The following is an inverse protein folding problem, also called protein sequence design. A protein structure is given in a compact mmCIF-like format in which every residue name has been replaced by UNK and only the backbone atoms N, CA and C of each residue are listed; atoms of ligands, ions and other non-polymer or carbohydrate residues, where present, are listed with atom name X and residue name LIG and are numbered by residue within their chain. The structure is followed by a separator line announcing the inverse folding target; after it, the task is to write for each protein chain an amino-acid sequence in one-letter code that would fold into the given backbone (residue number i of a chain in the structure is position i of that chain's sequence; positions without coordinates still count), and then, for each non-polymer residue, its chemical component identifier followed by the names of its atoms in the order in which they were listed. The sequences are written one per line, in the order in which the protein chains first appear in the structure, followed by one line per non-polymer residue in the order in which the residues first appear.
data_IF_877387660570
#
_entry.id   IF_877387660570
#
_cell.length_a   1.000
_cell.length_b   1.000
_cell.length_c   1.000
_cell.angle_alpha   90.00
_cell.angle_beta   90.00
_cell.angle_gamma   90.00
#
_symmetry.space_group_name_H-M   'P 1'
#
loop_
_entity.id
_entity.type
_entity.pdbx_description
1 polymer ?
#
# COMPACT_ATOMS: atom_id res chain seq x y z
N UNK A 1 38.39 -10.29 4.47
CA UNK A 1 36.80 -10.79 4.69
C UNK A 1 36.57 -10.15 3.21
N UNK A 2 35.95 -11.54 2.52
CA UNK A 2 35.33 -10.99 1.51
C UNK A 2 33.47 -10.67 1.25
N UNK A 3 32.96 -10.35 0.40
CA UNK A 3 31.77 -10.03 0.43
C UNK A 3 30.32 -10.77 1.13
N UNK A 4 30.61 -11.82 0.46
CA UNK A 4 29.78 -13.24 1.13
C UNK A 4 29.98 -13.00 3.25
N UNK A 5 31.32 -13.47 3.04
CA UNK A 5 31.45 -13.12 4.46
C UNK A 5 31.52 -11.83 5.44
N UNK A 6 31.64 -10.86 4.78
CA UNK A 6 30.35 -9.70 5.77
C UNK A 6 28.89 -9.85 5.53
N UNK A 7 28.74 -10.23 4.66
CA UNK A 7 27.12 -10.55 4.90
C UNK A 7 26.68 -11.77 5.69
N UNK A 8 27.27 -12.82 5.87
CA UNK A 8 27.12 -14.03 6.58
C UNK A 8 27.29 -13.50 8.27
N UNK A 9 28.20 -12.61 8.40
CA UNK A 9 28.86 -11.76 9.74
C UNK A 9 27.44 -11.04 10.18
N UNK A 10 27.10 -10.20 8.97
CA UNK A 10 25.61 -9.28 9.02
C UNK A 10 24.59 -9.81 9.76
N UNK A 11 24.39 -10.77 8.82
CA UNK A 11 23.68 -11.96 9.13
C UNK A 11 23.39 -12.69 10.74
N UNK A 12 24.25 -13.34 10.81
CA UNK A 12 24.50 -13.74 12.10
C UNK A 12 24.11 -12.82 13.24
N UNK A 13 24.90 -11.52 13.34
CA UNK A 13 24.81 -10.64 14.26
C UNK A 13 22.81 -10.16 14.47
N UNK A 14 22.09 -9.13 13.22
CA UNK A 14 21.03 -9.64 13.20
C UNK A 14 19.91 -10.75 13.86
N UNK A 15 20.50 -12.04 13.68
CA UNK A 15 19.71 -13.12 14.58
C UNK A 15 20.35 -12.87 15.87
N UNK A 16 21.67 -12.67 16.61
CA UNK A 16 21.61 -12.81 17.67
C UNK A 16 21.14 -11.05 18.49
N UNK A 17 20.64 -10.34 18.02
CA UNK A 17 19.71 -9.06 18.52
C UNK A 17 18.56 -9.27 18.24
N UNK A 18 17.77 -10.45 17.15
CA UNK A 18 16.37 -11.02 17.38
C UNK A 18 16.11 -11.70 18.54
N UNK A 19 17.27 -12.46 19.09
CA UNK A 19 17.37 -13.47 20.09
C UNK A 19 17.39 -12.98 21.36
N UNK A 20 17.15 -11.43 21.53
CA UNK A 20 17.07 -10.94 22.70
C UNK A 20 16.21 -9.77 22.72
N UNK A 21 14.90 -10.00 21.70
CA UNK A 21 13.53 -9.35 21.70
C UNK A 21 12.69 -10.06 21.68
N UNK A 22 11.87 -9.71 22.35
CA UNK A 22 10.34 -10.32 22.11
C UNK A 22 9.29 -9.37 21.15
N UNK A 23 8.86 -10.02 20.30
CA UNK A 23 7.98 -9.57 18.80
C UNK A 23 7.38 -10.14 18.96
N UNK A 24 6.24 -8.94 19.04
CA UNK A 24 4.70 -9.89 19.21
C UNK A 24 4.21 -8.96 18.15
N UNK A 25 3.14 -10.08 17.93
CA UNK A 25 2.00 -9.49 16.29
C UNK A 25 1.26 -9.17 16.56
N UNK A 26 0.16 -8.08 16.25
CA UNK A 26 -0.72 -7.35 16.19
C UNK A 26 -1.69 -9.11 16.23
N UNK A 27 -2.98 -9.08 16.21
CA UNK A 27 -3.64 -9.51 16.17
C UNK A 27 -4.34 -10.09 14.68
N UNK A 28 -4.52 -9.05 13.93
CA UNK A 28 -4.62 -8.92 12.18
C UNK A 28 -3.93 -9.49 11.76
N UNK A 29 -2.71 -9.36 12.14
CA UNK A 29 -1.41 -10.05 11.43
C UNK A 29 -1.42 -11.94 11.32
N UNK A 30 -2.07 -12.27 12.52
CA UNK A 30 -2.16 -13.91 12.69
C UNK A 30 -3.20 -14.47 12.34
N UNK A 31 -4.39 -13.58 11.84
CA UNK A 31 -6.04 -14.10 11.94
C UNK A 31 -6.61 -14.78 10.85
N UNK A 32 -5.67 -15.17 9.41
CA UNK A 32 -5.82 -15.74 8.58
C UNK A 32 -5.13 -16.97 8.96
N UNK A 33 -4.35 -17.21 9.61
CA UNK A 33 -3.72 -18.44 10.09
C UNK A 33 -4.40 -19.33 11.44
N UNK A 34 -5.00 -18.72 11.74
CA UNK A 34 -5.60 -19.13 13.58
C UNK A 34 -7.13 -18.41 13.78
N UNK A 35 -7.71 -18.63 14.60
CA UNK A 35 -8.52 -18.43 14.97
C UNK A 35 -8.15 -16.98 15.98
N UNK A 36 -8.41 -15.73 16.41
CA UNK A 36 -8.46 -14.53 16.34
C UNK A 36 -8.60 -14.60 18.61
N UNK A 37 -9.80 -15.50 18.68
CA UNK A 37 -10.73 -15.91 19.83
C UNK A 37 -8.89 -16.55 20.90
N UNK A 38 -8.63 -17.63 20.33
CA UNK A 38 -7.61 -18.50 20.83
C UNK A 38 -6.13 -17.61 21.45
N UNK A 39 -5.97 -17.76 23.14
CA UNK A 39 -4.64 -17.31 23.31
C UNK A 39 -4.01 -17.30 22.73
N UNK A 40 -2.70 -16.70 22.30
CA UNK A 40 -1.92 -16.82 22.32
C UNK A 40 -0.81 -17.81 23.29
N UNK A 41 -0.08 -18.54 22.33
CA UNK A 41 1.33 -19.72 22.59
C UNK A 41 2.09 -18.41 24.05
N UNK A 42 2.14 -19.20 25.32
CA UNK A 42 3.28 -18.26 25.83
C UNK A 42 4.34 -18.25 25.06
N UNK A 43 5.18 -17.31 25.26
CA UNK A 43 6.38 -17.09 24.59
C UNK A 43 7.67 -16.87 25.80
N UNK A 44 8.83 -17.64 25.48
CA UNK A 44 9.14 -17.35 27.07
C UNK A 44 10.40 -15.85 26.94
N UNK A 45 10.21 -15.36 27.86
CA UNK A 45 10.61 -13.67 27.83
C UNK A 45 11.68 -13.46 28.61
N UNK A 46 11.91 -14.53 29.62
CA UNK A 46 13.29 -14.69 30.56
C UNK A 46 14.37 -13.65 29.86
N UNK A 47 14.60 -12.87 30.30
CA UNK A 47 15.95 -12.10 29.75
C UNK A 47 15.90 -11.28 28.83
N UNK A 48 14.63 -11.07 27.68
CA UNK A 48 14.56 -10.67 26.36
C UNK A 48 13.54 -9.13 26.73
N UNK A 49 13.95 -8.43 25.50
CA UNK A 49 12.89 -6.98 26.15
C UNK A 49 12.07 -7.12 25.10
N UNK A 50 11.03 -6.22 25.07
CA UNK A 50 9.77 -5.85 23.76
C UNK A 50 10.61 -5.16 22.75
N UNK A 51 10.29 -5.20 21.60
CA UNK A 51 10.67 -4.38 20.64
C UNK A 51 10.40 -3.40 20.60
N UNK A 52 10.50 -2.46 21.00
CA UNK A 52 10.06 -0.85 21.28
C UNK A 52 10.69 -0.18 20.25
N UNK A 53 11.84 -0.46 19.61
CA UNK A 53 12.81 0.75 18.65
C UNK A 53 12.53 0.12 17.41
N UNK A 54 13.53 0.33 16.60
CA UNK A 54 14.02 -0.53 15.30
C UNK A 54 14.19 -2.07 15.25
N UNK A 55 13.13 -2.30 14.19
CA UNK A 55 12.97 -3.93 13.64
C UNK A 55 14.37 -3.82 12.97
N UNK A 56 15.83 -5.26 13.62
CA UNK A 56 16.64 -4.98 13.01
C UNK A 56 16.81 -5.78 11.60
N UNK A 57 15.36 -6.63 11.57
CA UNK A 57 14.97 -7.32 10.17
C UNK A 57 14.66 -6.00 8.86
N UNK A 58 14.23 -5.27 9.23
CA UNK A 58 14.30 -3.82 8.46
C UNK A 58 15.42 -3.17 8.00
N UNK A 59 15.78 -2.85 6.48
CA UNK A 59 15.93 -1.13 6.25
C UNK A 59 15.79 0.02 7.04
N UNK A 60 16.65 0.63 7.55
CA UNK A 60 16.50 2.09 8.18
C UNK A 60 15.85 3.05 7.62
N UNK A 61 14.55 3.58 8.16
CA UNK A 61 14.49 4.69 7.35
C UNK A 61 14.69 6.33 7.91
N UNK A 62 15.02 7.18 7.17
CA UNK A 62 15.48 8.09 7.19
C UNK A 62 15.02 9.00 8.88
N UNK A 63 15.39 10.27 9.35
CA UNK A 63 14.70 10.67 10.34
C UNK A 63 13.60 12.13 9.59
N UNK A 64 13.23 11.88 8.52
CA UNK A 64 12.11 12.62 8.18
C UNK A 64 11.33 11.60 6.84
N UNK A 65 10.92 10.56 7.17
CA UNK A 65 10.61 9.95 5.71
C UNK A 65 9.63 10.71 4.76
N UNK A 66 9.89 10.41 3.73
CA UNK A 66 9.15 11.13 2.26
C UNK A 66 8.48 9.55 2.01
N UNK A 67 7.77 9.99 1.02
CA UNK A 67 6.93 9.00 0.35
C UNK A 67 7.57 8.25 -0.82
N UNK A 68 8.54 8.65 -0.91
CA UNK A 68 9.85 7.66 -1.35
C UNK A 68 10.43 6.77 -1.11
N UNK A 69 10.47 6.92 0.32
CA UNK A 69 11.06 6.11 1.40
C UNK A 69 10.53 5.36 1.72
N UNK A 70 9.36 5.33 1.47
CA UNK A 70 8.55 4.06 1.82
C UNK A 70 8.19 3.30 0.52
N UNK A 71 8.19 4.13 -0.19
CA UNK A 71 8.64 3.00 -1.40
C UNK A 71 10.02 2.29 -1.79
N UNK A 72 10.85 2.99 -1.18
CA UNK A 72 12.55 1.92 -1.20
C UNK A 72 12.34 1.41 0.09
N UNK A 73 11.86 1.22 0.97
CA UNK A 73 12.19 0.88 2.20
C UNK A 73 11.08 -0.45 2.88
N UNK A 74 9.91 0.44 2.54
CA UNK A 74 8.96 -0.33 3.33
C UNK A 74 7.55 -1.06 2.19
N UNK A 75 7.24 -0.52 1.22
CA UNK A 75 6.51 -1.23 -0.25
C UNK A 75 7.58 -2.06 -1.11
N UNK A 76 6.69 -3.51 -1.03
CA UNK A 76 7.73 -4.61 -1.66
C UNK A 76 7.38 -4.19 -3.47
N UNK A 77 7.86 -5.16 -3.90
CA UNK A 77 7.69 -4.67 -5.58
C UNK A 77 7.19 -3.68 -6.07
N UNK A 78 7.29 -2.06 -6.96
CA UNK A 78 6.52 -1.56 -6.70
C UNK A 78 6.04 -1.15 -8.53
N UNK A 79 6.38 -1.96 -9.19
CA UNK A 79 6.44 -2.10 -10.24
C UNK A 79 5.11 -2.42 -10.87
N UNK A 80 4.12 -2.93 -10.31
CA UNK A 80 2.61 -2.52 -10.46
C UNK A 80 2.32 -0.98 -10.74
N UNK A 81 1.96 -0.54 -9.65
CA UNK A 81 1.85 1.34 -9.39
C UNK A 81 2.85 2.21 -10.18
N UNK A 82 4.04 1.55 -10.81
CA UNK A 82 5.01 2.65 -11.23
C UNK A 82 4.25 1.91 -12.25
N UNK A 83 4.11 0.93 -13.27
CA UNK A 83 3.30 0.43 -14.48
C UNK A 83 2.17 1.73 -14.72
N UNK A 84 1.12 1.38 -14.08
CA UNK A 84 0.05 2.27 -13.90
C UNK A 84 0.54 3.36 -13.70
N UNK A 85 0.95 4.03 -13.09
CA UNK A 85 1.40 5.58 -13.30
C UNK A 85 1.61 5.92 -14.64
N UNK A 86 2.92 5.26 -15.23
CA UNK A 86 2.98 5.71 -16.76
C UNK A 86 2.27 5.40 -17.60
N UNK A 87 1.53 4.05 -17.50
CA UNK A 87 0.50 4.17 -18.47
C UNK A 87 -0.74 5.10 -18.16
N UNK A 88 -0.78 5.56 -16.82
CA UNK A 88 -2.01 7.23 -16.74
C UNK A 88 -1.39 8.66 -17.71
N UNK A 89 -0.03 8.62 -17.42
CA UNK A 89 1.02 9.42 -18.26
C UNK A 89 0.59 9.30 -19.66
N UNK A 90 1.04 8.33 -20.78
CA UNK A 90 1.00 7.91 -21.46
C UNK A 90 -0.87 7.96 -22.52
N UNK A 91 -1.33 7.98 -21.34
CA UNK A 91 -3.24 8.12 -21.98
C UNK A 91 -3.50 9.29 -21.73
N UNK A 92 -2.43 10.33 -20.96
CA UNK A 92 -2.84 11.76 -21.46
C UNK A 92 -4.16 12.28 -20.35
N UNK A 93 -3.86 11.38 -19.17
CA UNK A 93 -4.66 11.33 -18.10
C UNK A 93 -4.48 12.99 -16.89
N UNK A 94 -5.10 13.44 -16.31
CA UNK A 94 -4.26 14.54 -15.29
C UNK A 94 -3.33 13.95 -14.74
N UNK A 95 -2.84 14.84 -13.99
CA UNK A 95 -1.83 14.27 -13.10
C UNK A 95 -2.25 13.88 -11.73
N UNK A 96 -3.40 14.44 -11.52
CA UNK A 96 -4.01 14.13 -10.04
C UNK A 96 -4.46 12.28 -10.28
N UNK A 97 -4.68 12.25 -11.54
CA UNK A 97 -4.89 10.53 -11.95
C UNK A 97 -3.79 10.02 -11.84
N UNK A 98 -3.00 10.79 -12.63
CA UNK A 98 -1.60 9.69 -12.77
C UNK A 98 -0.54 9.84 -11.21
N UNK A 99 -1.04 10.73 -10.16
CA UNK A 99 -0.58 10.59 -8.58
C UNK A 99 -1.62 9.26 -8.24
N UNK A 100 -2.83 9.42 -8.42
CA UNK A 100 -3.51 8.54 -7.93
C UNK A 100 -3.21 6.93 -8.27
N UNK A 101 -2.90 6.34 -9.51
CA UNK A 101 -2.20 5.46 -10.19
C UNK A 101 -1.21 5.07 -9.28
N UNK A 102 0.09 5.94 -9.09
CA UNK A 102 1.16 5.38 -8.43
C UNK A 102 0.70 5.15 -6.82
N UNK A 103 -0.48 5.84 -6.30
CA UNK A 103 -0.85 5.51 -4.51
C UNK A 103 -1.94 4.73 -4.81
N UNK A 104 -2.42 4.19 -5.75
CA UNK A 104 -3.93 3.11 -5.34
C UNK A 104 -4.19 1.95 -4.57
N UNK A 105 -2.40 1.36 -4.75
CA UNK A 105 -2.50 0.10 -4.12
C UNK A 105 -1.09 -0.04 -2.57
N UNK A 106 -0.90 0.96 -2.32
CA UNK A 106 0.25 1.14 -1.51
C UNK A 106 -0.31 0.44 -0.22
N UNK A 107 -1.47 0.16 -0.15
CA UNK A 107 -1.56 -0.28 1.06
C UNK A 107 -1.79 -1.74 0.73
N UNK A 108 -2.33 -2.46 0.09
CA UNK A 108 -1.76 -3.96 -0.23
C UNK A 108 -0.34 -4.21 -0.34
N UNK A 109 0.50 -2.96 -0.48
CA UNK A 109 1.91 -3.68 -0.87
C UNK A 109 2.77 -3.47 0.37
N UNK A 110 2.08 -2.62 1.70
CA UNK A 110 2.53 -2.22 2.69
C UNK A 110 1.83 -1.97 4.17
N UNK A 111 0.20 -2.38 3.82
CA UNK A 111 -0.21 -2.31 5.14
C UNK A 111 -1.25 -3.23 4.79
N UNK A 112 -3.00 -3.35 4.55
CA UNK A 112 -4.16 -4.44 4.78
C UNK A 112 -4.60 -4.00 3.66
N UNK A 113 -4.05 -5.28 3.16
CA UNK A 113 -4.53 -6.22 1.46
C UNK A 113 -6.23 -5.93 1.25
N UNK A 114 -7.30 -5.97 2.32
CA UNK A 114 -8.54 -6.59 2.36
C UNK A 114 -8.86 -4.95 2.65
N UNK A 115 -9.96 -4.64 1.43
CA UNK A 115 -10.55 -3.21 1.50
C UNK A 115 -9.06 -2.05 1.19
N UNK A 116 -7.90 -3.01 0.55
CA UNK A 116 -7.22 -1.75 0.04
C UNK A 116 -7.36 -0.55 -0.53
N UNK A 117 -8.22 -0.10 -1.54
CA UNK A 117 -9.13 1.21 -2.01
C UNK A 117 -9.09 1.78 -0.72
N UNK A 118 -9.84 1.56 0.12
CA UNK A 118 -10.17 2.29 1.66
C UNK A 118 -8.64 3.02 1.90
N UNK A 119 -7.83 1.64 2.48
CA UNK A 119 -6.97 1.97 3.39
C UNK A 119 -5.91 3.11 2.92
N UNK A 120 -5.63 2.96 1.36
CA UNK A 120 -4.88 3.53 0.79
C UNK A 120 -5.33 5.20 0.58
N UNK A 121 -6.19 5.26 0.18
CA UNK A 121 -7.56 6.49 0.35
C UNK A 121 -6.90 7.14 1.83
N UNK A 122 -7.10 6.37 2.68
CA UNK A 122 -6.97 7.08 4.26
C UNK A 122 -6.32 7.57 4.46
N UNK A 123 -4.99 6.75 4.33
CA UNK A 123 -3.50 6.37 4.17
C UNK A 123 -3.01 8.55 3.50
N UNK A 124 -3.40 8.42 2.53
CA UNK A 124 -2.83 9.82 1.55
C UNK A 124 -3.84 10.77 1.79
N UNK A 125 -5.31 10.87 2.31
CA UNK A 125 -5.91 11.86 1.94
C UNK A 125 -5.55 12.80 2.88
N UNK A 126 -4.83 12.81 4.15
CA UNK A 126 -4.05 14.55 4.36
C UNK A 126 -3.34 15.53 3.52
N UNK A 127 -2.74 14.36 2.51
CA UNK A 127 -1.36 14.95 2.12
C UNK A 127 -2.33 15.27 0.82
N UNK A 128 -2.83 15.10 -0.05
CA UNK A 128 -3.52 15.02 -1.27
C UNK A 128 -4.95 15.98 -1.62
N UNK A 129 -4.76 16.52 -2.72
CA UNK A 129 -6.42 16.45 -3.03
C UNK A 129 -7.74 15.50 -3.14
N UNK A 130 -9.14 15.87 -2.37
CA UNK A 130 -10.13 14.79 -1.83
C UNK A 130 -10.22 14.23 -3.39
N UNK A 131 -9.99 14.51 -4.63
CA UNK A 131 -10.23 14.10 -5.78
C UNK A 131 -9.45 12.70 -5.77
N UNK A 132 -7.98 12.86 -5.26
CA UNK A 132 -7.10 11.98 -5.43
C UNK A 132 -7.46 11.02 -4.84
N UNK A 133 -7.67 11.45 -3.73
CA UNK A 133 -8.63 10.33 -2.35
C UNK A 133 -9.63 9.59 -2.97
N UNK A 134 -10.71 10.28 -3.74
CA UNK A 134 -11.70 9.54 -3.47
C UNK A 134 -11.21 8.68 -4.61
N UNK A 135 -10.47 9.26 -5.80
CA UNK A 135 -10.35 7.94 -7.12
C UNK A 135 -10.02 6.96 -6.43
N UNK A 136 -8.72 6.49 -5.68
CA UNK A 136 -7.75 5.77 -4.75
C UNK A 136 -9.00 5.20 -4.01
N UNK A 137 -9.66 5.58 -3.19
CA UNK A 137 -10.90 4.75 -2.26
C UNK A 137 -11.86 3.94 -3.50
N UNK A 138 -12.56 4.52 -4.25
CA UNK A 138 -13.34 3.73 -5.05
C UNK A 138 -12.95 2.91 -6.37
N UNK A 139 -11.22 3.01 -7.09
CA UNK A 139 -11.29 2.10 -8.16
C UNK A 139 -11.25 1.08 -7.66
N UNK A 140 -11.23 0.51 -6.43
CA UNK A 140 -11.14 -1.03 -6.08
C UNK A 140 -12.88 -1.54 -6.27
N UNK A 141 -13.62 -1.01 -5.82
CA UNK A 141 -14.76 -1.41 -6.69
C UNK A 141 -15.62 -1.09 -8.07
N UNK A 142 -14.95 -0.09 -8.68
CA UNK A 142 -15.07 0.11 -10.00
C UNK A 142 -14.76 -0.95 -10.95
N UNK A 143 -13.59 -1.86 -10.28
CA UNK A 143 -12.92 -3.15 -10.61
C UNK A 143 -14.19 -4.02 -11.47
N UNK A 144 -15.23 -3.85 -10.52
CA UNK A 144 -16.28 -5.26 -10.36
C UNK A 144 -17.61 -4.99 -11.81
N UNK A 145 -17.37 -3.37 -12.16
CA UNK A 145 -18.83 -3.19 -13.12
C UNK A 145 -17.99 -2.15 -14.26
N UNK A 146 -18.62 -2.98 -15.09
CA UNK A 146 -18.08 -2.38 -16.55
C UNK A 146 -18.87 -1.09 -16.80
N UNK A 147 -17.70 -0.32 -17.81
CA UNK A 147 -18.32 0.86 -17.78
C UNK A 147 -17.42 1.35 -19.88
N UNK A 148 -18.69 1.15 -21.10
CA UNK A 148 -18.66 0.71 -21.93
C UNK A 148 -18.22 2.52 -22.55
N UNK A 149 -18.42 3.78 -22.20
CA UNK A 149 -18.20 4.41 -22.24
C UNK A 149 -16.62 5.15 -22.21
N UNK A 150 -16.07 4.44 -21.72
CA UNK A 150 -14.54 3.92 -21.72
C UNK A 150 -13.81 3.27 -21.88
N UNK A 151 -14.73 1.88 -22.93
CA UNK A 151 -13.85 0.63 -23.02
C UNK A 151 -13.69 0.13 -21.88
N UNK A 152 -14.26 -0.19 -20.66
CA UNK A 152 -13.78 -0.87 -19.75
C UNK A 152 -14.90 -2.19 -18.83
N UNK A 153 -14.69 -3.18 -19.79
CA UNK A 153 -15.28 -4.52 -19.47
C UNK A 153 -15.14 -5.36 -18.50
N UNK A 154 -16.13 -6.35 -17.74
CA UNK A 154 -15.51 -6.64 -17.11
C UNK A 154 -14.68 -8.15 -16.93
N UNK A 155 -13.56 -7.78 -16.38
CA UNK A 155 -12.13 -8.44 -16.54
C UNK A 155 -12.46 -10.54 -16.62
N UNK A 156 -11.82 -10.46 -17.79
CA UNK A 156 -11.95 -12.25 -17.84
C UNK A 156 -11.81 -12.75 -17.01
N UNK A 157 -9.95 -12.39 -16.39
CA UNK A 157 -9.76 -13.12 -14.88
C UNK A 157 -10.38 -12.84 -13.92
N UNK A 158 -11.67 -12.33 -13.18
CA UNK A 158 -12.15 -12.08 -12.57
C UNK A 158 -13.22 -13.30 -12.57
N UNK A 159 -13.34 -13.60 -13.58
CA UNK A 159 -14.35 -15.17 -14.22
C UNK A 159 -13.46 -16.31 -13.71
N UNK A 160 -12.40 -16.19 -13.96
CA UNK A 160 -11.03 -17.59 -13.73
C UNK A 160 -10.69 -17.79 -11.99
N UNK A 161 -11.03 -16.52 -11.66
CA UNK A 161 -10.10 -16.13 -10.05
C UNK A 161 -11.65 -16.91 -9.30
N UNK A 162 -12.83 -16.15 -9.43
CA UNK A 162 -13.58 -15.68 -8.59
C UNK A 162 -14.61 -16.98 -8.93
N UNK A 163 -14.83 -17.26 -10.02
CA UNK A 163 -15.96 -18.16 -10.40
C UNK A 163 -17.13 -16.90 -11.80
N UNK A 164 -17.64 -18.01 -12.35
CA UNK A 164 -18.58 -17.10 -13.04
C UNK A 164 -19.90 -16.74 -12.37
N UNK A 165 -19.86 -17.15 -11.55
CA UNK A 165 -21.18 -16.97 -10.53
C UNK A 165 -20.84 -15.93 -9.32
N UNK A 166 -19.62 -15.13 -9.75
CA UNK A 166 -19.33 -14.43 -8.66
C UNK A 166 -20.00 -13.23 -8.55
N UNK A 167 -20.70 -12.50 -7.26
CA UNK A 167 -21.29 -11.30 -7.19
C UNK A 167 -20.90 -10.74 -6.13
N UNK A 168 -20.30 -9.41 -6.20
CA UNK A 168 -20.24 -8.51 -5.44
C UNK A 168 -20.85 -8.52 -4.07
N UNK A 169 -20.89 -8.45 -2.61
CA UNK A 169 -21.50 -7.99 -1.78
C UNK A 169 -22.06 -6.70 -1.45
N UNK A 170 -23.66 -6.59 -0.73
CA UNK A 170 -24.44 -5.72 -1.18
C UNK A 170 -23.84 -4.63 -0.68
N UNK A 171 -23.01 -4.21 -0.14
CA UNK A 171 -22.32 -2.65 0.63
C UNK A 171 -21.21 -2.27 -0.87
N UNK A 172 -20.69 -3.54 -1.69
CA UNK A 172 -20.00 -2.94 -2.91
C UNK A 172 -21.06 -2.15 -3.73
N UNK A 173 -22.50 -2.74 -4.05
CA UNK A 173 -22.88 -2.10 -5.00
C UNK A 173 -23.41 -1.39 -4.92
N UNK A 174 -24.10 -0.83 -2.93
CA UNK A 174 -24.17 1.02 -2.65
C UNK A 174 -22.52 1.42 -2.78
N UNK A 175 -21.98 1.56 -2.54
CA UNK A 175 -20.37 1.81 -3.10
C UNK A 175 -20.32 2.11 -4.34
N UNK A 176 -20.41 1.33 -5.44
CA UNK A 176 -20.86 1.82 -6.98
C UNK A 176 -21.67 2.49 -7.04
N UNK A 177 -23.17 2.54 -7.11
CA UNK A 177 -23.75 3.79 -6.90
C UNK A 177 -23.95 4.65 -6.86
N UNK A 178 -23.12 5.42 -5.26
CA UNK A 178 -22.34 6.24 -4.39
C UNK A 178 -21.42 7.09 -5.37
N UNK A 179 -20.48 5.88 -6.31
CA UNK A 179 -19.08 6.14 -6.87
C UNK A 179 -19.64 6.92 -8.36
N UNK A 180 -20.75 6.49 -8.81
CA UNK A 180 -21.68 6.47 -9.89
C UNK A 180 -22.42 8.01 -10.29
N UNK A 181 -22.86 8.26 -9.34
CA UNK A 181 -23.88 9.22 -9.15
C UNK A 181 -22.71 10.66 -8.74
N UNK A 182 -21.41 10.07 -7.95
CA UNK A 182 -20.64 11.51 -7.79
C UNK A 182 -19.75 12.25 -8.91
N UNK A 183 -19.61 13.57 -8.46
CA UNK A 183 -18.98 14.25 -9.71
C UNK A 183 -17.29 14.17 -10.40
N UNK A 184 -17.18 12.99 -9.38
CA UNK A 184 -15.59 12.63 -9.54
C UNK A 184 -15.41 10.68 -9.79
N UNK A 185 -17.00 10.37 -10.66
CA UNK A 185 -16.86 9.29 -10.73
C UNK A 185 -15.75 9.25 -11.95
N UNK A 186 -15.74 9.47 -12.77
CA UNK A 186 -14.75 9.61 -14.02
C UNK A 186 -13.23 9.47 -13.70
N UNK A 187 -13.14 10.51 -12.40
CA UNK A 187 -11.18 10.73 -11.40
C UNK A 187 -11.22 8.81 -11.48
N UNK A 188 -12.16 7.82 -10.73
CA UNK A 188 -12.30 7.03 -10.26
C UNK A 188 -11.98 6.26 -11.26
N UNK A 189 -12.80 6.43 -12.13
CA UNK A 189 -12.85 5.34 -13.28
C UNK A 189 -11.64 5.30 -13.88
N UNK A 190 -11.17 6.41 -14.49
CA UNK A 190 -9.87 6.29 -15.36
C UNK A 190 -8.65 6.17 -14.44
N UNK A 191 -8.26 5.91 -13.39
CA UNK A 191 -7.47 5.34 -12.36
C UNK A 191 -8.25 4.11 -12.81
N UNK A 192 -9.23 3.38 -12.40
CA UNK A 192 -9.36 1.72 -12.63
C UNK A 192 -9.25 1.28 -14.18
N UNK A 193 -9.40 2.10 -15.11
CA UNK A 193 -8.70 1.86 -16.31
C UNK A 193 -7.06 1.52 -16.55
N UNK A 194 -6.79 2.24 -15.97
CA UNK A 194 -5.14 2.59 -15.62
C UNK A 194 -4.74 1.81 -15.05
N UNK A 195 -5.56 1.07 -13.94
CA UNK A 195 -5.10 0.37 -12.85
C UNK A 195 -4.61 -1.70 -14.43
N UNK A 196 -3.24 -1.63 -14.34
CA UNK A 196 -3.01 -2.79 -15.25
C UNK A 196 -3.55 -3.99 -14.32
N UNK A 197 -3.79 -5.23 -15.07
CA UNK A 197 -4.06 -6.24 -14.49
C UNK A 197 -3.13 -7.32 -14.76
N UNK A 198 -1.80 -6.96 -15.90
CA UNK A 198 -1.20 -7.72 -16.23
C UNK A 198 -0.06 -6.64 -17.00
N UNK A 199 0.98 -7.03 -15.76
CA UNK A 199 2.78 -6.46 -15.64
C UNK A 199 3.58 -6.94 -17.13
N UNK A 200 3.88 -5.96 -17.55
CA UNK A 200 5.37 -6.48 -18.15
C UNK A 200 6.39 -6.57 -17.36
N UNK A 201 6.87 -8.01 -17.23
CA UNK A 201 8.66 -8.21 -16.40
C UNK A 201 9.29 -7.54 -16.74
N UNK A 202 9.52 -6.69 -18.02
CA UNK A 202 10.89 -6.56 -18.73
C UNK A 202 10.53 -4.86 -18.93
N UNK A 203 9.55 -4.69 -18.42
CA UNK A 203 9.80 -2.96 -17.91
C UNK A 203 10.10 -2.87 -17.15
N UNK A 204 11.42 -1.44 -16.87
CA UNK A 204 11.70 -0.90 -15.55
C UNK A 204 11.38 -0.15 -15.83
N UNK A 205 10.89 0.70 -14.33
CA UNK A 205 10.44 2.12 -13.77
C UNK A 205 10.89 2.53 -13.19
N UNK A 206 11.58 3.71 -13.19
CA UNK A 206 12.47 4.72 -11.99
C UNK A 206 11.08 5.15 -10.86
N UNK A 207 11.57 5.19 -10.06
CA UNK A 207 10.51 6.09 -8.75
C UNK A 207 10.29 7.95 -9.36
N UNK A 208 11.81 7.90 -9.78
CA UNK A 208 12.37 9.01 -10.07
C UNK A 208 11.43 10.05 -11.51
N UNK A 209 11.28 9.21 -12.25
CA UNK A 209 10.01 9.79 -13.16
C UNK A 209 8.95 9.98 -12.40
N UNK A 210 8.43 10.01 -11.29
CA UNK A 210 7.35 10.72 -11.08
C UNK A 210 7.86 12.46 -9.59
N UNK A 211 8.63 12.14 -9.88
CA UNK A 211 9.08 13.57 -8.88
C UNK A 211 8.22 14.83 -9.32
N UNK A 212 8.00 15.31 -10.37
CA UNK A 212 7.44 16.33 -10.76
C UNK A 212 5.82 16.24 -10.27
N UNK A 213 5.33 15.28 -10.79
CA UNK A 213 4.25 15.13 -10.07
C UNK A 213 3.93 14.71 -8.94
N UNK A 214 4.75 14.01 -7.78
CA UNK A 214 4.75 13.74 -6.88
C UNK A 214 4.95 15.41 -5.87
N UNK A 215 6.05 15.91 -6.16
CA UNK A 215 6.54 17.40 -5.89
C UNK A 215 5.14 18.23 -6.09
N UNK A 216 4.47 18.22 -6.79
CA UNK A 216 2.82 19.15 -7.23
C UNK A 216 1.74 18.92 -6.58
N UNK A 217 1.78 17.53 -6.63
CA UNK A 217 0.27 17.24 -6.39
C UNK A 217 0.15 16.57 -4.59
N UNK A 218 1.71 15.98 -4.28
CA UNK A 218 1.38 15.52 -2.43
C UNK A 218 1.91 16.48 -1.61
N UNK A 219 1.24 16.71 -0.79
CA UNK A 219 1.84 17.96 0.03
C UNK A 219 2.57 16.93 1.48
N UNK A 220 4.04 16.43 1.17
CA UNK A 220 4.65 15.85 1.81
C UNK A 220 5.07 16.74 3.21
N UNK A 221 4.44 16.50 4.31
CA UNK A 221 5.01 17.09 5.73
C UNK A 221 6.71 17.17 6.12
N UNK A 222 7.08 18.22 6.43
CA UNK A 222 7.83 18.46 7.08
C UNK A 222 8.51 17.71 8.10
N UNK A 223 8.18 17.28 9.29
CA UNK A 223 8.07 16.29 10.08
C UNK A 223 8.41 15.00 9.50
N UNK A 224 8.07 14.35 8.29
CA UNK A 224 8.28 13.36 7.81
C UNK A 224 6.62 12.77 7.90
N UNK A 225 6.57 11.44 6.84
CA UNK A 225 5.64 10.62 7.07
C UNK A 225 5.17 9.69 8.27
N UNK A 226 4.31 10.19 9.05
CA UNK A 226 3.83 9.35 10.34
C UNK A 226 4.47 9.91 11.71
N UNK A 227 5.58 11.41 10.79
CA UNK A 227 5.86 12.50 12.51
C UNK A 227 5.23 13.13 12.58
N UNK A 228 3.81 13.78 11.41
CA UNK A 228 3.13 14.73 11.82
C UNK A 228 1.92 14.20 12.71
N UNK A 229 1.14 15.77 12.38
CA UNK A 229 -0.10 15.53 13.54
C UNK A 229 -1.10 15.27 12.47
N UNK A 230 -1.43 14.30 11.58
CA UNK A 230 -2.13 13.77 10.30
C UNK A 230 -3.14 12.79 10.87
N UNK A 231 -4.28 12.57 10.58
CA UNK A 231 -4.88 11.43 11.35
C UNK A 231 -4.61 10.39 10.89
N UNK A 232 -3.72 10.33 9.69
CA UNK A 232 -3.22 8.83 9.13
C UNK A 232 -1.56 8.20 10.05
N UNK A 233 -1.01 9.82 10.47
CA UNK A 233 0.51 9.57 10.94
C UNK A 233 0.43 8.20 11.82
N UNK A 234 -0.52 7.68 12.43
CA UNK A 234 0.00 6.48 13.06
C UNK A 234 0.43 5.57 12.26
N UNK A 235 -1.07 5.50 11.21
CA UNK A 235 -0.85 4.28 10.12
C UNK A 235 0.59 4.35 9.23
N UNK A 236 1.22 5.08 9.17
CA UNK A 236 2.73 5.53 8.30
C UNK A 236 3.55 4.84 9.28
N UNK A 237 3.36 4.83 10.71
CA UNK A 237 3.92 5.12 11.42
C UNK A 237 3.73 3.10 12.10
N UNK A 238 3.22 2.72 11.62
CA UNK A 238 2.51 1.35 11.95
C UNK A 238 3.19 0.39 10.60
N UNK A 239 3.21 1.15 9.24
CA UNK A 239 4.02 0.71 7.80
C UNK A 239 5.63 0.65 8.42
N UNK A 240 5.82 1.75 9.01
CA UNK A 240 7.36 1.86 9.37
C UNK A 240 8.21 1.24 10.48
N UNK A 241 7.11 0.47 11.40
CA UNK A 241 7.46 -0.16 12.47
C UNK A 241 5.89 -1.48 12.69
N UNK A 242 5.86 -2.19 11.87
CA UNK A 242 5.06 -3.04 12.32
C UNK A 242 5.33 -4.00 13.47
N UNK A 243 5.80 -4.24 13.75
CA UNK A 243 6.13 -5.50 15.24
C UNK A 243 6.24 -4.23 16.35
N UNK A 244 6.75 -3.20 16.54
CA UNK A 244 6.71 -2.13 17.39
C UNK A 244 5.69 -2.21 18.59
N UNK A 245 6.23 -3.16 19.71
CA UNK A 245 4.80 -3.21 20.94
C UNK A 245 3.75 -2.59 21.01
N UNK A 246 4.35 -1.27 21.30
CA UNK A 246 3.20 0.16 21.61
C UNK A 246 3.59 1.39 21.15
#
# INVERSE_FOLDING_TARGET
MNSLQIAEAADHAAIAELDKLVIVKSTIYTSGERDPREPQPPQDTRGRLHLMGHDPRLSRMPDRPTLFDFFRHRFGSAAHMLQSARLAQKNGVSEKIVLACLLHDIATSGFIRADHGYWAAQLVEPYVDEEVSFAIRYHQVLRFYPDESVGYSYPESYIRLFGADFKPEPYLDRAYQYCRNHKWYMSARLLTVNDLYAFDPNVHIELEEFTDVVGRHFRQPEEGLGFDQSPSAHMWRTINWPTRYL
#
